data_IF_067575493267
#
_entry.id   IF_067575493267
#
_cell.length_a   1.000
_cell.length_b   1.000
_cell.length_c   1.000
_cell.angle_alpha   90.00
_cell.angle_beta   90.00
_cell.angle_gamma   90.00
#
_symmetry.space_group_name_H-M   'P 1'
#
loop_
_entity.id
_entity.type
_entity.pdbx_description
1 polymer ?
#
# COMPACT_ATOMS: atom_id res chain seq x y z
N UNK A 1 -0.33 -29.69 -17.88
CA UNK A 1 -1.00 -28.28 -17.57
C UNK A 1 -2.45 -28.31 -17.54
N UNK A 2 -3.18 -28.03 -16.21
CA UNK A 2 -4.46 -28.32 -15.80
C UNK A 2 -5.82 -27.99 -16.85
N UNK A 3 -6.53 -28.58 -17.12
CA UNK A 3 -7.85 -28.48 -18.57
C UNK A 3 -8.40 -27.09 -17.78
N UNK A 4 -8.73 -26.70 -16.95
CA UNK A 4 -9.86 -25.60 -16.44
C UNK A 4 -8.70 -24.30 -17.10
N UNK A 5 -7.36 -24.43 -16.92
CA UNK A 5 -6.05 -23.15 -17.40
C UNK A 5 -6.46 -22.87 -18.95
N UNK A 6 -6.41 -24.03 -19.87
CA UNK A 6 -7.14 -24.35 -21.00
C UNK A 6 -8.11 -23.87 -21.65
N UNK A 7 -9.88 -24.01 -20.69
CA UNK A 7 -11.12 -23.53 -21.21
C UNK A 7 -10.98 -22.22 -20.71
N UNK A 8 -9.90 -22.11 -19.84
CA UNK A 8 -10.19 -20.28 -19.43
C UNK A 8 -9.48 -19.22 -20.74
N UNK A 9 -8.47 -20.20 -20.85
CA UNK A 9 -7.78 -19.10 -22.37
C UNK A 9 -8.50 -19.32 -23.57
N UNK A 10 -9.43 -20.70 -23.93
CA UNK A 10 -9.78 -20.80 -25.05
C UNK A 10 -11.04 -19.61 -25.10
N UNK A 11 -11.70 -19.50 -23.93
CA UNK A 11 -12.40 -18.30 -23.63
C UNK A 11 -12.14 -17.20 -23.23
N UNK A 12 -11.29 -16.69 -23.64
CA UNK A 12 -10.65 -15.10 -23.40
C UNK A 12 -10.45 -15.05 -21.94
N UNK A 13 -11.19 -15.21 -21.10
CA UNK A 13 -10.85 -15.48 -19.55
C UNK A 13 -9.91 -15.58 -18.86
N UNK A 14 -8.67 -15.70 -19.53
CA UNK A 14 -7.58 -16.12 -19.10
C UNK A 14 -7.33 -14.19 -18.88
N UNK A 15 -6.92 -13.96 -17.55
CA UNK A 15 -6.60 -12.82 -17.26
C UNK A 15 -4.98 -13.27 -17.41
N UNK A 16 -4.70 -13.13 -18.69
CA UNK A 16 -3.13 -12.44 -19.11
C UNK A 16 -2.64 -11.19 -17.75
N UNK A 17 -2.18 -11.09 -16.97
CA UNK A 17 -1.65 -10.36 -15.67
C UNK A 17 -1.09 -9.39 -16.35
N UNK A 18 -2.03 -8.76 -16.79
CA UNK A 18 -1.18 -7.21 -17.27
C UNK A 18 -0.10 -6.87 -16.87
N UNK A 19 1.19 -7.27 -17.07
CA UNK A 19 2.37 -6.90 -16.82
C UNK A 19 2.47 -5.28 -16.95
N UNK A 20 2.27 -4.30 -15.57
CA UNK A 20 2.38 -3.00 -15.67
C UNK A 20 4.02 -2.96 -16.09
N UNK A 21 4.69 -2.00 -17.23
CA UNK A 21 5.23 -1.20 -17.47
C UNK A 21 6.06 -1.39 -16.16
N UNK A 22 7.82 -1.40 -16.01
CA UNK A 22 7.71 -1.34 -14.63
C UNK A 22 8.76 -0.20 -15.01
N UNK A 23 7.86 0.14 -13.02
CA UNK A 23 7.62 1.70 -13.23
C UNK A 23 9.03 2.03 -13.42
N UNK A 24 9.29 3.46 -14.39
CA UNK A 24 10.80 3.82 -14.61
C UNK A 24 11.38 4.50 -13.11
N UNK A 25 11.00 4.17 -12.29
CA UNK A 25 11.30 4.93 -10.83
C UNK A 25 12.00 3.76 -10.41
N UNK A 26 12.67 4.23 -9.35
CA UNK A 26 13.95 3.18 -8.55
C UNK A 26 13.06 2.25 -7.65
N UNK A 27 13.55 0.69 -8.01
CA UNK A 27 12.29 -0.15 -7.35
C UNK A 27 12.70 -0.10 -5.77
N UNK A 28 13.84 0.26 -5.13
CA UNK A 28 13.83 0.56 -3.60
C UNK A 28 12.85 2.08 -2.99
N UNK A 29 12.97 3.00 -3.85
CA UNK A 29 11.93 4.08 -3.69
C UNK A 29 10.31 3.25 -3.64
N UNK A 30 9.64 2.67 -5.16
CA UNK A 30 9.06 1.99 -4.80
C UNK A 30 8.28 1.14 -3.76
N UNK A 31 9.39 0.11 -3.46
CA UNK A 31 9.36 -0.16 -2.12
C UNK A 31 8.81 0.38 -0.77
N UNK A 32 9.93 1.16 -0.63
CA UNK A 32 9.42 2.55 0.72
C UNK A 32 8.61 2.90 0.61
N UNK A 33 8.08 3.64 -0.36
CA UNK A 33 6.22 3.54 -0.71
C UNK A 33 5.39 3.22 -0.54
N UNK A 34 5.67 2.18 -0.78
CA UNK A 34 4.59 0.77 -0.78
C UNK A 34 4.65 0.53 0.45
N UNK A 35 5.61 0.92 1.54
CA UNK A 35 5.72 0.39 3.01
C UNK A 35 5.05 0.95 3.61
N UNK A 36 5.13 2.30 3.44
CA UNK A 36 4.46 3.32 3.89
C UNK A 36 2.98 3.81 3.80
N UNK A 37 2.97 3.19 2.42
CA UNK A 37 1.04 3.11 2.38
C UNK A 37 0.59 1.85 3.09
N UNK A 38 1.34 0.98 3.11
CA UNK A 38 0.56 -0.18 4.16
C UNK A 38 0.20 0.18 5.50
N UNK A 39 1.45 1.13 6.12
CA UNK A 39 1.33 1.50 7.31
C UNK A 39 0.71 2.16 7.61
N UNK A 40 -0.33 3.33 6.79
CA UNK A 40 -1.39 4.37 6.73
C UNK A 40 -2.86 3.47 6.40
N UNK A 41 -2.85 2.35 5.62
CA UNK A 41 -3.75 1.17 5.26
C UNK A 41 -4.11 0.56 6.72
N UNK A 42 -3.45 0.13 7.57
CA UNK A 42 -3.22 -0.84 8.76
C UNK A 42 -3.55 0.16 9.55
N UNK A 43 -3.50 1.50 9.74
CA UNK A 43 -3.93 2.61 10.89
C UNK A 43 -6.06 2.69 9.94
N UNK A 44 -5.84 3.23 8.65
CA UNK A 44 -7.08 3.82 8.39
C UNK A 44 -7.81 2.20 8.75
N UNK A 45 -7.82 0.94 8.37
CA UNK A 45 -8.49 0.03 8.46
C UNK A 45 -8.86 -0.40 10.35
N UNK A 46 -7.74 -0.39 10.76
CA UNK A 46 -7.73 0.16 12.34
C UNK A 46 -8.89 0.80 13.09
N UNK A 47 -8.85 2.07 12.36
CA UNK A 47 -9.89 3.35 12.79
C UNK A 47 -11.14 2.68 12.48
N UNK A 48 -11.17 2.22 11.03
CA UNK A 48 -12.76 2.15 10.61
C UNK A 48 -13.45 0.89 11.45
N UNK A 49 -12.55 0.08 12.12
CA UNK A 49 -12.61 -1.50 12.36
C UNK A 49 -13.32 -0.99 13.83
N UNK A 50 -12.64 -0.05 14.51
CA UNK A 50 -13.30 1.08 16.11
C UNK A 50 -14.58 1.50 15.82
N UNK A 51 -14.72 2.00 14.91
CA UNK A 51 -16.07 3.13 14.68
C UNK A 51 -17.15 2.35 13.94
N UNK A 52 -16.96 1.46 13.25
CA UNK A 52 -17.79 0.26 13.14
C UNK A 52 -18.50 -0.16 14.38
N UNK A 53 -17.87 -0.72 15.12
CA UNK A 53 -18.01 -1.59 16.92
C UNK A 53 -18.96 -0.30 17.43
N UNK A 54 -18.76 1.02 17.57
CA UNK A 54 -18.94 1.79 18.16
C UNK A 54 -17.97 2.07 19.53
N UNK A 55 -16.60 1.83 19.69
CA UNK A 55 -15.48 2.04 20.19
C UNK A 55 -14.94 3.32 20.27
N UNK A 56 -15.44 4.12 19.16
CA UNK A 56 -15.03 5.76 19.21
C UNK A 56 -13.99 6.98 20.34
N UNK A 57 -15.11 6.69 21.22
CA UNK A 57 -14.45 7.03 22.94
C UNK A 57 -12.92 6.26 22.99
N UNK A 58 -12.73 5.24 22.84
CA UNK A 58 -12.04 4.25 22.85
C UNK A 58 -10.30 4.53 22.48
N UNK A 59 -10.82 5.16 21.14
CA UNK A 59 -9.36 5.21 20.72
C UNK A 59 -8.63 7.02 20.81
N UNK A 60 -7.15 6.66 21.30
CA UNK A 60 -6.71 7.31 22.26
C UNK A 60 -6.18 8.29 20.72
N UNK A 61 -6.20 9.81 20.61
CA UNK A 61 -6.06 10.31 19.68
C UNK A 61 -4.43 11.01 19.74
N UNK A 62 -3.76 10.98 21.04
CA UNK A 62 -2.10 10.90 20.91
C UNK A 62 -1.96 9.70 20.33
N UNK A 63 -2.50 8.56 20.27
CA UNK A 63 -1.58 7.56 19.83
C UNK A 63 -1.79 7.42 17.93
N UNK A 64 -2.83 8.06 17.52
CA UNK A 64 -3.34 7.87 16.25
C UNK A 64 -2.47 9.08 15.84
N UNK A 65 -2.25 10.38 16.06
CA UNK A 65 -1.61 11.71 16.15
C UNK A 65 0.04 11.67 15.71
N UNK A 66 0.73 10.53 16.62
CA UNK A 66 1.64 10.16 16.67
C UNK A 66 2.31 8.92 15.73
N UNK A 67 1.11 7.99 15.15
CA UNK A 67 1.37 7.07 14.19
C UNK A 67 1.20 8.38 12.63
N UNK A 68 0.27 8.79 12.56
CA UNK A 68 0.46 9.80 11.40
C UNK A 68 1.74 10.95 11.43
N UNK A 69 2.38 11.33 12.41
CA UNK A 69 3.65 12.25 12.41
C UNK A 69 4.70 11.00 12.08
N UNK A 70 5.13 9.98 12.34
CA UNK A 70 5.92 9.46 12.12
C UNK A 70 5.87 8.60 10.62
N UNK A 71 4.64 8.62 9.61
CA UNK A 71 4.19 8.91 8.58
C UNK A 71 4.87 9.96 7.55
N UNK A 72 4.44 10.91 8.43
CA UNK A 72 4.81 11.83 7.87
C UNK A 72 5.83 12.21 7.44
N UNK A 73 6.82 12.41 8.37
CA UNK A 73 8.40 12.09 8.86
C UNK A 73 8.83 10.94 7.77
N UNK A 74 8.57 9.79 7.64
CA UNK A 74 8.74 9.08 6.79
C UNK A 74 9.00 9.56 5.56
N UNK A 75 7.68 9.98 4.89
CA UNK A 75 7.82 10.73 3.48
C UNK A 75 8.54 11.75 3.58
N UNK A 76 8.90 12.62 4.08
CA UNK A 76 9.30 13.99 4.37
C UNK A 76 10.98 13.01 3.93
N UNK A 77 11.68 11.69 4.71
CA UNK A 77 12.79 11.52 4.48
C UNK A 77 13.31 10.62 2.94
N UNK A 78 11.53 9.94 2.45
CA UNK A 78 12.37 9.74 0.91
C UNK A 78 12.27 11.12 -0.07
N UNK A 79 11.41 12.25 0.36
CA UNK A 79 11.22 13.29 -0.16
C UNK A 79 12.57 13.77 -0.38
N UNK A 80 13.06 14.25 0.56
CA UNK A 80 14.44 15.03 1.01
C UNK A 80 15.64 14.37 0.01
N UNK A 81 15.81 12.65 -0.51
CA UNK A 81 16.76 11.68 -0.49
C UNK A 81 17.01 12.52 -2.15
N UNK A 82 18.34 13.12 -2.33
CA UNK A 82 18.20 13.19 -4.14
C UNK A 82 18.21 12.22 -5.00
N UNK A 83 17.07 12.44 -5.78
CA UNK A 83 17.08 11.47 -6.67
C UNK A 83 18.36 11.18 -7.34
N UNK A 84 18.90 10.20 -7.01
CA UNK A 84 20.16 9.28 -7.27
C UNK A 84 19.78 9.19 -9.16
N UNK A 85 21.06 10.36 -9.62
CA UNK A 85 21.27 10.25 -11.54
C UNK A 85 20.98 9.05 -11.84
N UNK A 86 20.23 8.50 -12.64
CA UNK A 86 20.46 7.28 -13.01
C UNK A 86 21.38 7.82 -14.60
#
# INVERSE_FOLDING_TARGET
MPFAVLLREALGLSCKRRHKTAPTVDPKLIREVSRIGVNISHLSRWLNTMTAAGHLANIDAIVVLSHLVAIERALGQLACKPALKT
#
